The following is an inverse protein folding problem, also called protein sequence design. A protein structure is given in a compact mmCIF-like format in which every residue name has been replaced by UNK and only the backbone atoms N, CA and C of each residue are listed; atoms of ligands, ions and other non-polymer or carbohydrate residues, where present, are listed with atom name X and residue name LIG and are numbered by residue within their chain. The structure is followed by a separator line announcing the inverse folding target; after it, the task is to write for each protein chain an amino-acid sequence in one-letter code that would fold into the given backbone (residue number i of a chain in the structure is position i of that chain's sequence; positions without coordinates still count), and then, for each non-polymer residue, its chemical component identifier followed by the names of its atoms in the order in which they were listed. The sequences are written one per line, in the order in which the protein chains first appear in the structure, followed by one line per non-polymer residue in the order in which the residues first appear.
data_IF_503999843154
#
_entry.id   IF_503999843154
#
_cell.length_a   1.000
_cell.length_b   1.000
_cell.length_c   1.000
_cell.angle_alpha   90.00
_cell.angle_beta   90.00
_cell.angle_gamma   90.00
#
_symmetry.space_group_name_H-M   'P 1'
#
loop_
_entity.id
_entity.type
_entity.pdbx_description
1 polymer ?
#
# COMPACT_ATOMS: atom_id res chain seq x y z
N UNK A 1 -3.33 -11.58 -5.97
CA UNK A 1 -2.58 -12.26 -4.47
C UNK A 1 -3.22 -11.11 -3.76
N UNK A 2 -4.19 -11.84 -2.95
CA UNK A 2 -4.99 -11.30 -1.68
C UNK A 2 -4.32 -10.85 -0.83
N UNK A 3 -4.63 -9.76 0.19
CA UNK A 3 -4.14 -9.75 1.35
C UNK A 3 -4.35 -10.86 2.42
N UNK A 4 -3.23 -11.49 2.33
CA UNK A 4 -3.02 -13.16 3.43
C UNK A 4 -2.56 -12.82 4.40
N UNK A 5 -3.55 -13.07 5.27
CA UNK A 5 -3.62 -13.09 6.83
C UNK A 5 -2.54 -14.46 7.60
N UNK A 6 -1.92 -13.97 8.57
CA UNK A 6 -1.42 -15.30 9.50
C UNK A 6 -1.70 -16.09 9.23
N UNK A 7 -2.95 -16.23 9.24
CA UNK A 7 -3.38 -17.48 9.55
C UNK A 7 -3.50 -18.38 8.48
N UNK A 8 -3.64 -17.66 7.32
CA UNK A 8 -3.52 -18.55 5.98
C UNK A 8 -2.00 -18.59 5.50
N UNK A 9 -0.89 -17.88 6.22
CA UNK A 9 0.11 -18.26 5.39
C UNK A 9 0.30 -19.66 6.27
N UNK A 10 0.14 -19.65 8.15
CA UNK A 10 0.00 -20.82 8.91
C UNK A 10 -0.21 -22.22 8.08
N UNK A 11 -1.46 -22.20 7.40
CA UNK A 11 -1.83 -23.06 6.75
C UNK A 11 -0.77 -23.65 5.09
N UNK A 12 -0.06 -22.87 4.84
CA UNK A 12 1.09 -22.27 3.57
C UNK A 12 2.34 -23.60 4.21
N UNK A 13 2.70 -23.22 5.61
CA UNK A 13 3.71 -23.69 6.00
C UNK A 13 3.38 -25.40 6.37
N UNK A 14 2.36 -25.51 6.62
CA UNK A 14 2.23 -27.54 6.45
C UNK A 14 2.88 -28.03 4.90
N UNK A 15 2.53 -27.07 4.39
CA UNK A 15 2.70 -28.02 2.46
C UNK A 15 3.82 -27.59 2.10
N UNK A 16 4.91 -26.07 2.37
CA UNK A 16 5.83 -25.69 1.97
C UNK A 16 6.22 -25.01 2.85
N UNK A 17 7.39 -25.89 3.71
CA UNK A 17 7.80 -25.18 4.89
C UNK A 17 9.19 -24.47 4.36
N UNK A 18 9.67 -24.39 3.19
CA UNK A 18 10.53 -23.87 2.69
C UNK A 18 10.47 -22.59 1.58
N UNK A 19 9.15 -22.13 1.91
CA UNK A 19 8.88 -21.17 0.95
C UNK A 19 8.95 -19.94 1.47
N UNK A 20 9.59 -18.93 0.68
CA UNK A 20 10.27 -17.47 0.89
C UNK A 20 9.12 -16.49 0.66
N UNK A 21 8.22 -15.79 1.64
CA UNK A 21 7.15 -15.11 1.66
C UNK A 21 7.44 -13.63 1.37
N UNK A 22 6.96 -12.51 0.43
CA UNK A 22 7.24 -11.10 0.63
C UNK A 22 6.18 -10.74 1.36
N UNK A 23 6.01 -9.88 2.18
CA UNK A 23 5.14 -9.14 2.73
C UNK A 23 5.11 -7.90 2.63
N UNK A 24 4.91 -7.11 1.58
CA UNK A 24 4.38 -5.55 1.03
C UNK A 24 3.07 -4.73 2.29
N UNK A 25 4.28 -4.09 2.48
CA UNK A 25 3.13 -2.77 3.69
C UNK A 25 2.84 -1.46 2.92
N UNK A 26 2.02 -0.92 2.79
CA UNK A 26 1.63 1.05 2.50
C UNK A 26 1.23 1.45 3.72
N UNK A 27 1.28 2.80 3.98
CA UNK A 27 0.65 3.66 5.01
C UNK A 27 -1.19 3.50 4.26
N UNK A 28 -1.78 2.82 5.51
CA UNK A 28 -3.33 2.94 5.17
C UNK A 28 -4.04 4.22 5.02
N UNK A 29 -3.23 5.40 5.83
CA UNK A 29 -4.03 6.65 5.57
C UNK A 29 -3.59 6.28 3.79
N UNK A 30 -2.94 6.50 3.13
CA UNK A 30 -2.51 6.59 1.52
C UNK A 30 -3.58 5.39 0.68
N UNK A 31 -3.30 4.56 1.30
CA UNK A 31 -4.33 3.46 0.69
C UNK A 31 -6.15 3.84 1.01
N UNK A 32 -6.61 4.77 1.64
CA UNK A 32 -7.83 4.88 2.10
C UNK A 32 -7.81 6.33 1.21
N UNK A 33 -6.77 7.24 0.56
CA UNK A 33 -6.77 8.47 0.01
C UNK A 33 -6.53 8.20 -1.35
N UNK A 34 -5.95 6.78 -1.70
CA UNK A 34 -5.97 6.37 -3.04
C UNK A 34 -7.24 5.70 -3.69
N UNK A 35 -7.51 4.83 -3.02
CA UNK A 35 -9.30 4.45 -2.95
C UNK A 35 -10.14 5.75 -2.95
N UNK A 36 -10.46 6.66 -2.46
CA UNK A 36 -10.93 7.75 -2.63
C UNK A 36 -11.01 8.38 -4.38
N UNK A 37 -9.43 8.33 -4.61
CA UNK A 37 -9.38 8.50 -5.89
C UNK A 37 -9.67 7.88 -7.34
N UNK A 38 -9.67 6.69 -6.63
CA UNK A 38 -9.85 5.20 -7.74
C UNK A 38 -11.57 5.58 -8.13
N UNK A 39 -12.26 5.29 -6.54
CA UNK A 39 -13.91 5.54 -6.69
C UNK A 39 -14.39 6.50 -7.40
N UNK A 40 -13.96 7.58 -7.10
CA UNK A 40 -14.11 9.29 -7.78
C UNK A 40 -13.93 9.00 -9.72
N UNK A 41 -12.60 8.26 -9.95
CA UNK A 41 -12.46 8.61 -11.45
C UNK A 41 -13.39 7.37 -12.09
N UNK A 42 -13.82 6.39 -11.81
CA UNK A 42 -14.76 5.04 -11.87
C UNK A 42 -16.12 5.66 -12.33
N UNK A 43 -16.48 6.55 -11.18
CA UNK A 43 -17.93 7.08 -11.45
C UNK A 43 -17.64 8.15 -12.47
N UNK A 44 -16.73 8.89 -12.77
CA UNK A 44 -16.18 9.99 -13.63
C UNK A 44 -16.40 9.44 -15.26
N UNK A 45 -16.05 8.34 -15.40
CA UNK A 45 -14.85 8.25 -16.58
C UNK A 45 -15.59 6.96 -17.29
N UNK A 46 -16.15 6.35 -16.43
CA UNK A 46 -16.18 4.94 -17.19
C UNK A 46 -18.17 4.54 -17.18
N UNK A 47 -19.09 5.39 -17.03
CA UNK A 47 -20.20 5.10 -16.73
C UNK A 47 -20.56 3.55 -15.92
N UNK A 48 -21.92 3.59 -15.79
CA UNK A 48 -22.70 2.57 -14.95
C UNK A 48 -22.53 1.23 -14.83
N UNK A 49 -21.38 0.26 -16.05
CA UNK A 49 -21.44 -0.72 -15.66
C UNK A 49 -20.04 -1.26 -14.99
N UNK A 50 -19.35 -0.40 -14.76
CA UNK A 50 -18.26 -1.17 -13.61
C UNK A 50 -18.17 -0.64 -12.61
N UNK A 51 -19.49 -0.47 -11.58
CA UNK A 51 -19.99 0.65 -10.36
C UNK A 51 -20.38 -0.34 -9.70
N UNK A 52 -20.82 -1.49 -9.70
CA UNK A 52 -21.96 -2.33 -9.09
C UNK A 52 -21.08 -2.24 -7.78
N UNK A 53 -20.11 -2.53 -7.37
CA UNK A 53 -19.60 -2.34 -6.09
C UNK A 53 -19.52 -0.65 -5.29
N UNK A 54 -19.13 -0.01 -6.50
CA UNK A 54 -18.78 1.56 -5.93
C UNK A 54 -20.05 2.23 -5.88
N UNK A 55 -20.77 2.29 -6.41
CA UNK A 55 -22.47 2.46 -6.39
C UNK A 55 -23.15 2.56 -5.33
N UNK A 56 -23.10 1.24 -4.50
CA UNK A 56 -23.56 1.12 -3.16
C UNK A 56 -23.75 2.20 -2.17
N UNK A 57 -22.55 2.59 -2.33
CA UNK A 57 -21.79 3.89 -0.98
C UNK A 57 -21.89 5.32 -1.11
N UNK A 58 -22.27 6.01 -2.01
CA UNK A 58 -21.70 7.17 -2.70
C UNK A 58 -22.91 8.06 -3.13
N UNK A 59 -24.25 7.94 -3.75
CA UNK A 59 -24.68 8.70 -3.93
C UNK A 59 -25.72 10.09 -3.26
N UNK A 60 -24.49 10.91 -3.54
CA UNK A 60 -25.26 12.20 -2.40
C UNK A 60 -24.62 12.59 -0.80
N UNK A 61 -23.28 11.57 -1.17
CA UNK A 61 -22.23 12.02 0.59
C UNK A 61 -21.42 13.23 0.48
N UNK A 62 -21.30 14.20 1.44
CA UNK A 62 -20.29 15.23 1.35
C UNK A 62 -18.60 14.40 1.25
N UNK A 63 -17.50 14.90 1.39
CA UNK A 63 -16.04 14.31 1.61
C UNK A 63 -15.88 13.74 2.97
N UNK A 64 -16.44 14.12 3.90
CA UNK A 64 -16.44 13.94 5.21
C UNK A 64 -16.83 12.29 5.30
N UNK A 65 -18.09 12.18 4.77
CA UNK A 65 -19.11 10.90 4.79
C UNK A 65 -17.99 9.68 3.93
N UNK A 66 -17.52 10.12 3.17
CA UNK A 66 -16.80 9.28 1.67
C UNK A 66 -15.13 9.10 2.50
N UNK A 67 -14.81 9.99 3.40
CA UNK A 67 -13.84 9.91 4.03
C UNK A 67 -13.84 8.29 4.84
N UNK A 68 -14.91 9.26 5.61
CA UNK A 68 -15.16 7.28 6.63
C UNK A 68 -15.85 6.46 6.25
N UNK A 69 -16.33 6.17 4.76
CA UNK A 69 -16.45 5.18 4.09
C UNK A 69 -15.01 4.27 4.02
N UNK A 70 -14.20 5.30 2.89
CA UNK A 70 -12.88 4.70 2.71
C UNK A 70 -12.28 4.07 3.93
N UNK A 71 -12.27 4.57 4.95
CA UNK A 71 -11.81 4.51 6.21
C UNK A 71 -12.32 3.07 6.71
N UNK A 72 -13.54 3.14 6.68
CA UNK A 72 -14.22 1.55 7.02
C UNK A 72 -13.89 0.58 5.79
N UNK A 73 -13.99 0.47 5.48
CA UNK A 73 -13.41 0.03 3.29
C UNK A 73 -12.08 -1.02 4.06
N UNK A 74 -11.01 0.35 3.96
CA UNK A 74 -9.12 0.29 4.41
C UNK A 74 -9.29 -1.10 5.72
N UNK A 75 -9.82 -0.63 6.87
CA UNK A 75 -9.57 -0.71 8.61
C UNK A 75 -9.53 -2.70 8.16
N UNK A 76 -10.30 -3.28 7.88
CA UNK A 76 -9.62 -4.56 7.64
C UNK A 76 -8.56 -5.17 7.23
N UNK A 77 -8.41 -4.64 6.25
CA UNK A 77 -6.87 -4.92 5.71
C UNK A 77 -5.62 -4.39 6.53
N UNK A 78 -5.86 -2.81 6.97
CA UNK A 78 -4.88 -2.60 7.93
C UNK A 78 -4.37 -3.28 8.81
N UNK A 79 -5.94 -4.19 9.39
CA UNK A 79 -5.90 -4.89 10.88
C UNK A 79 -4.69 -6.08 9.99
N UNK A 80 -5.35 -6.77 9.12
CA UNK A 80 -4.51 -7.73 8.89
C UNK A 80 -2.68 -7.51 8.56
N UNK A 81 -2.44 -6.06 7.29
CA UNK A 81 -1.45 -5.90 7.71
C UNK A 81 -0.43 -5.89 8.88
N UNK A 82 -1.19 -5.18 9.68
CA UNK A 82 -0.77 -5.00 11.47
C UNK A 82 -0.43 -6.46 12.31
N UNK A 83 -1.31 -7.53 11.76
CA UNK A 83 -1.31 -8.68 12.33
C UNK A 83 -0.22 -9.37 11.74
N UNK A 84 -0.02 -9.73 9.87
CA UNK A 84 1.18 -10.30 9.28
C UNK A 84 2.71 -9.53 10.05
N UNK A 85 2.33 -8.13 10.08
CA UNK A 85 3.64 -7.53 10.47
C UNK A 85 3.86 -7.35 11.43
N UNK A 86 3.17 -7.87 12.54
CA UNK A 86 3.75 -8.32 13.95
C UNK A 86 4.34 -9.76 13.91
N UNK A 87 3.95 -10.71 12.92
CA UNK A 87 3.91 -11.96 13.33
C UNK A 87 5.50 -12.00 11.95
N UNK A 88 5.52 -11.51 10.96
CA UNK A 88 6.48 -11.95 9.80
C UNK A 88 7.96 -11.89 10.31
N UNK A 89 7.93 -10.53 11.58
CA UNK A 89 9.41 -10.25 12.24
C UNK A 89 10.13 -11.16 13.05
N UNK A 90 9.26 -12.10 13.20
CA UNK A 90 9.51 -13.44 13.90
C UNK A 90 9.75 -14.17 12.81
N UNK A 91 9.48 -14.79 11.91
CA UNK A 91 9.95 -15.99 11.05
C UNK A 91 10.65 -15.41 9.90
N UNK A 92 12.13 -15.82 9.60
CA UNK A 92 13.75 -15.41 8.49
C UNK A 92 13.02 -15.64 6.88
N UNK A 93 11.59 -16.47 6.89
CA UNK A 93 11.28 -16.58 5.31
C UNK A 93 10.36 -15.72 5.40
N UNK A 94 9.99 -14.48 5.90
CA UNK A 94 9.18 -13.37 5.61
C UNK A 94 9.96 -12.00 5.55
N UNK A 95 10.39 -11.60 4.05
CA UNK A 95 10.63 -10.22 4.42
C UNK A 95 9.43 -9.79 4.14
N UNK A 96 9.55 -8.44 5.27
CA UNK A 96 8.68 -7.28 5.26
C UNK A 96 9.30 -6.54 4.55
N UNK A 97 8.58 -5.62 3.46
CA UNK A 97 8.92 -4.22 2.53
C UNK A 97 7.92 -3.29 2.94
N UNK A 98 8.38 -1.84 2.77
CA UNK A 98 7.10 -1.26 2.74
C UNK A 98 7.26 -0.48 0.95
N UNK A 99 6.20 -0.05 0.55
CA UNK A 99 5.65 0.23 -0.60
C UNK A 99 6.88 1.39 -1.08
N UNK A 100 6.76 2.43 -0.15
CA UNK A 100 7.13 4.22 0.09
C UNK A 100 9.08 3.86 -0.01
N UNK A 101 9.52 2.69 0.56
CA UNK A 101 10.54 2.37 0.06
C UNK A 101 11.07 2.38 -1.26
N UNK A 102 10.08 1.60 -2.14
CA UNK A 102 10.52 1.26 -3.43
C UNK A 102 10.05 2.67 -4.35
N UNK A 103 9.82 3.77 -3.85
CA UNK A 103 9.22 4.64 -4.27
C UNK A 103 10.85 5.96 -4.19
N UNK A 104 11.10 5.81 -2.71
CA UNK A 104 12.29 6.74 -2.64
C UNK A 104 13.96 5.89 -2.84
N UNK A 105 14.02 4.34 -2.88
CA UNK A 105 15.15 3.70 -2.65
C UNK A 105 14.79 1.97 -3.50
N UNK A 106 14.44 2.41 -4.90
CA UNK A 106 13.74 1.00 -5.90
C UNK A 106 15.36 0.58 -5.51
N UNK A 107 16.34 0.51 -5.73
CA UNK A 107 17.42 -0.34 -6.33
C UNK A 107 17.66 -0.96 -5.07
N UNK A 108 17.79 -0.69 -3.55
CA UNK A 108 18.25 -1.25 -2.66
C UNK A 108 17.00 -2.28 -2.24
N UNK A 109 15.62 -1.17 -1.80
CA UNK A 109 14.25 -2.65 -2.12
C UNK A 109 14.19 -3.83 -3.03
N UNK A 110 14.93 -3.63 -4.02
CA UNK A 110 14.73 -4.47 -5.25
C UNK A 110 16.21 -5.82 -4.86
N UNK A 111 17.44 -4.93 -4.06
CA UNK A 111 18.70 -6.12 -3.85
C UNK A 111 17.66 -6.76 -2.40
N UNK A 112 17.33 -6.24 -1.38
CA UNK A 112 16.65 -6.95 -0.70
C UNK A 112 16.20 -8.33 -0.40
N UNK A 113 15.15 -7.60 -1.64
CA UNK A 113 13.69 -8.50 -2.17
C UNK A 113 14.64 -9.92 -2.89
N UNK A 114 15.24 -9.26 -3.32
CA UNK A 114 16.53 -10.67 -4.19
C UNK A 114 17.12 -11.18 -3.65
N UNK A 115 18.12 -10.78 -2.78
CA UNK A 115 18.87 -11.50 -1.41
C UNK A 115 18.10 -12.27 -0.59
N UNK A 116 16.63 -12.13 -0.33
CA UNK A 116 15.57 -13.03 0.16
C UNK A 116 15.25 -14.02 -0.56
N UNK A 117 14.79 -13.89 -1.72
CA UNK A 117 14.47 -14.70 -2.65
C UNK A 117 15.34 -15.46 -3.08
N UNK A 118 16.49 -15.47 -3.51
CA UNK A 118 17.53 -16.18 -3.85
C UNK A 118 18.31 -16.66 -3.02
N UNK A 119 18.77 -16.03 -1.33
CA UNK A 119 19.66 -16.79 -0.49
C UNK A 119 20.85 -16.17 -0.65
N UNK A 120 20.79 -14.46 -0.95
CA UNK A 120 22.32 -13.99 -1.44
C UNK A 120 22.72 -14.30 -2.99
N UNK A 121 22.16 -14.50 -3.75
CA UNK A 121 22.75 -14.67 -4.73
C UNK A 121 24.28 -13.70 -5.03
N UNK A 122 25.21 -14.34 -6.08
CA UNK A 122 26.49 -13.31 -6.48
C UNK A 122 26.11 -12.16 -6.81
N UNK A 123 27.11 -11.31 -6.15
CA UNK A 123 26.37 -10.07 -6.56
C UNK A 123 26.90 -9.53 -8.06
N UNK A 124 27.48 -10.14 -8.88
CA UNK A 124 27.05 -10.28 -10.41
C UNK A 124 25.52 -10.41 -11.07
N UNK A 125 25.41 -11.52 -10.17
CA UNK A 125 23.55 -11.96 -10.61
C UNK A 125 22.81 -11.21 -10.29
N UNK A 126 23.08 -9.97 -8.29
CA UNK A 126 22.02 -9.62 -7.95
C UNK A 126 22.26 -8.39 -9.19
N UNK A 127 23.32 -7.83 -9.30
CA UNK A 127 23.40 -6.66 -10.54
C UNK A 127 22.48 -6.58 -11.65
N UNK A 128 22.67 -7.57 -11.96
CA UNK A 128 21.77 -8.24 -13.46
C UNK A 128 20.65 -7.81 -13.07
N UNK A 129 20.09 -8.76 -12.22
CA UNK A 129 18.69 -8.73 -11.28
C UNK A 129 17.74 -7.45 -11.46
N UNK A 130 19.02 -6.34 -10.70
CA UNK A 130 18.51 -5.44 -10.07
C UNK A 130 18.40 -4.58 -11.46
N UNK A 131 19.31 -4.82 -12.39
CA UNK A 131 19.46 -3.54 -13.86
C UNK A 131 18.44 -3.88 -14.80
N UNK A 132 17.87 -5.26 -14.24
CA UNK A 132 16.90 -5.72 -15.55
C UNK A 132 15.48 -5.30 -14.98
N UNK A 133 14.93 -5.38 -13.47
CA UNK A 133 14.22 -4.93 -12.75
C UNK A 133 13.92 -3.44 -13.28
N UNK A 134 15.07 -1.87 -12.89
CA UNK A 134 15.01 -0.92 -13.41
C UNK A 134 13.99 0.09 -14.16
N UNK A 135 13.61 -1.09 -15.23
CA UNK A 135 12.16 -0.61 -15.94
C UNK A 135 11.02 -0.37 -15.34
N UNK A 136 10.66 -1.29 -14.27
CA UNK A 136 9.80 -0.53 -13.41
C UNK A 136 9.64 0.31 -12.41
N UNK A 137 10.77 0.99 -11.98
CA UNK A 137 11.30 2.14 -11.67
C UNK A 137 10.18 3.31 -11.91
N UNK A 138 9.58 3.45 -11.30
CA UNK A 138 8.51 5.06 -11.86
C UNK A 138 9.49 6.15 -11.59
N UNK A 139 10.58 6.18 -10.82
CA UNK A 139 11.63 8.03 -11.20
C UNK A 139 11.99 7.52 -12.31
N UNK A 140 12.56 6.66 -13.21
CA UNK A 140 12.86 6.15 -14.60
C UNK A 140 12.45 6.97 -15.55
N UNK A 141 10.82 6.24 -15.54
CA UNK A 141 10.02 6.77 -16.65
C UNK A 141 10.19 7.50 -17.24
N UNK A 142 10.43 7.92 -18.81
CA UNK A 142 9.89 8.62 -19.69
C UNK A 142 8.86 9.58 -19.63
N UNK A 143 9.02 11.21 -19.60
CA UNK A 143 7.80 11.95 -19.84
C UNK A 143 6.59 11.25 -20.52
N UNK A 144 6.93 10.65 -21.37
CA UNK A 144 5.60 9.59 -22.17
C UNK A 144 5.30 9.09 -21.06
N UNK A 145 6.04 7.77 -20.71
CA UNK A 145 5.08 6.84 -19.75
C UNK A 145 4.57 7.62 -18.52
N UNK A 146 5.14 8.33 -18.15
CA UNK A 146 4.93 8.93 -16.66
C UNK A 146 2.96 9.60 -17.66
N UNK A 147 2.92 10.56 -18.70
CA UNK A 147 1.91 11.09 -19.22
C UNK A 147 1.07 9.79 -19.29
N UNK A 148 1.45 8.73 -19.76
CA UNK A 148 0.55 7.59 -20.05
C UNK A 148 -0.36 7.11 -18.72
N UNK A 149 0.66 7.07 -17.97
CA UNK A 149 0.23 6.61 -16.55
C UNK A 149 -0.48 7.45 -15.44
N UNK A 150 -0.24 9.16 -16.19
CA UNK A 150 -1.16 9.95 -15.69
C UNK A 150 -2.29 10.10 -16.09
N UNK A 151 -2.40 9.50 -17.73
CA UNK A 151 -3.70 9.75 -18.25
C UNK A 151 -4.91 8.34 -17.47
N UNK A 152 -4.21 7.82 -17.08
CA UNK A 152 -4.76 6.64 -16.16
C UNK A 152 -4.85 6.75 -14.24
N UNK A 153 -3.97 7.50 -14.34
CA UNK A 153 -3.63 7.64 -12.55
C UNK A 153 -4.86 9.09 -12.03
N UNK A 154 -5.39 9.08 -11.04
CA UNK A 154 -5.90 9.65 -10.31
C UNK A 154 -5.75 10.99 -10.20
N UNK A 155 -4.50 11.50 -10.36
CA UNK A 155 -3.96 12.89 -9.62
C UNK A 155 -4.71 13.77 -9.81
N UNK A 156 -5.21 14.30 -11.13
CA UNK A 156 -5.71 15.46 -11.49
C UNK A 156 -7.50 15.53 -11.05
N UNK A 157 -7.84 14.78 -10.54
CA UNK A 157 -9.15 14.51 -10.20
C UNK A 157 -9.26 14.82 -8.83
N UNK A 158 -8.58 14.28 -7.90
CA UNK A 158 -8.20 14.40 -6.64
C UNK A 158 -7.29 15.41 -5.59
N UNK A 159 -7.35 16.45 -4.70
CA UNK A 159 -6.95 17.23 -4.48
C UNK A 159 -6.44 16.12 -3.01
N UNK A 160 -5.54 15.84 -3.14
CA UNK A 160 -4.82 14.44 -1.92
C UNK A 160 -4.31 15.44 -0.71
N UNK A 161 -4.18 16.70 -1.24
CA UNK A 161 -3.80 17.43 0.09
C UNK A 161 -5.24 18.07 0.87
N UNK A 162 -6.24 18.54 0.07
CA UNK A 162 -7.40 18.54 0.88
C UNK A 162 -7.93 17.62 1.47
N UNK A 163 -7.90 16.27 0.95
CA UNK A 163 -8.58 15.09 1.68
C UNK A 163 -7.45 14.78 2.97
N UNK A 164 -6.33 14.91 2.85
CA UNK A 164 -5.20 14.50 3.97
C UNK A 164 -5.56 15.22 4.93
N UNK A 165 -5.56 16.47 4.54
CA UNK A 165 -5.96 17.42 5.51
C UNK A 165 -7.25 17.75 6.68
N UNK A 166 -8.48 17.19 5.38
CA UNK A 166 -9.43 17.19 6.27
C UNK A 166 -9.73 15.52 7.25
N UNK A 167 -9.02 14.54 6.48
CA UNK A 167 -8.71 13.22 7.54
C UNK A 167 -7.94 13.71 8.61
N UNK A 168 -7.20 14.72 8.81
CA UNK A 168 -6.08 15.38 10.04
C UNK A 168 -7.85 16.03 11.22
N UNK A 169 -8.24 16.94 10.40
CA UNK A 169 -9.19 17.45 10.90
C UNK A 169 -10.32 16.00 12.12
N UNK A 170 -10.74 15.68 10.75
CA UNK A 170 -11.36 14.16 11.46
C UNK A 170 -10.79 13.36 12.93
N UNK A 171 -9.72 13.15 12.71
CA UNK A 171 -8.80 12.51 13.63
C UNK A 171 -8.41 13.34 15.17
N UNK A 172 -8.75 14.79 14.99
CA UNK A 172 -8.39 15.83 15.79
C UNK A 172 -9.74 16.38 16.56
N UNK A 173 -10.52 15.64 15.76
CA UNK A 173 -11.98 15.72 16.46
C UNK A 173 -13.19 14.48 17.05
N UNK A 174 -11.67 14.06 17.13
CA UNK A 174 -12.50 12.54 17.46
C UNK A 174 -12.90 11.63 16.48
N UNK A 175 -13.16 11.64 15.71
CA UNK A 175 -14.04 10.75 14.54
C UNK A 175 -13.90 9.53 14.31
N UNK A 176 -14.72 8.66 15.16
CA UNK A 176 -14.60 6.98 15.55
C UNK A 176 -13.83 6.16 14.39
N UNK A 177 -14.03 6.38 13.21
CA UNK A 177 -14.04 5.50 12.14
C UNK A 177 -12.44 5.87 11.40
N UNK A 178 -12.14 7.34 11.45
CA UNK A 178 -10.93 7.87 11.34
C UNK A 178 -9.52 7.56 12.48
N UNK A 179 -9.98 7.30 13.77
CA UNK A 179 -9.19 7.17 14.68
C UNK A 179 -8.74 5.42 14.66
N UNK A 180 -9.93 4.94 14.12
CA UNK A 180 -9.67 3.36 14.11
C UNK A 180 -8.46 3.13 13.42
N UNK A 181 -8.43 3.83 11.90
CA UNK A 181 -7.81 3.94 11.18
C UNK A 181 -6.28 4.41 11.48
N UNK A 182 -6.00 5.64 11.95
CA UNK A 182 -4.98 5.86 12.63
C UNK A 182 -4.09 5.01 13.55
N UNK A 183 -5.02 4.79 14.29
CA UNK A 183 -4.51 3.37 15.27
C UNK A 183 -3.57 2.26 14.82
N UNK A 184 -3.67 2.13 13.53
CA UNK A 184 -3.43 0.76 13.01
C UNK A 184 -2.70 1.40 12.18
N UNK A 185 -2.39 2.63 11.53
CA UNK A 185 -1.09 3.62 10.53
C UNK A 185 0.09 3.79 11.65
N UNK A 186 -0.20 3.67 12.71
CA UNK A 186 0.50 3.91 14.06
C UNK A 186 1.47 2.75 14.49
N UNK A 187 0.60 1.80 14.08
CA UNK A 187 0.76 0.08 14.62
C UNK A 187 1.67 -0.25 13.60
N UNK A 188 1.83 0.17 12.20
CA UNK A 188 2.69 -0.19 11.23
C UNK A 188 3.90 0.91 11.26
N UNK A 189 3.89 1.97 11.65
CA UNK A 189 5.01 2.95 12.31
C UNK A 189 4.97 4.06 11.31
N UNK A 190 3.87 4.25 10.99
CA UNK A 190 3.42 5.28 10.19
C UNK A 190 2.88 6.52 11.23
N UNK A 191 4.02 7.48 11.13
CA UNK A 191 3.62 8.46 12.10
C UNK A 191 4.74 9.57 12.43
N UNK A 192 4.58 10.55 12.67
CA UNK A 192 5.30 11.41 13.38
C UNK A 192 6.90 11.52 13.76
N UNK A 193 7.61 11.25 12.52
CA UNK A 193 9.33 10.54 12.25
C UNK A 193 9.47 10.66 10.99
N UNK A 194 9.07 10.11 10.40
CA UNK A 194 9.41 9.69 9.08
C UNK A 194 9.82 7.82 9.22
N UNK A 195 9.05 6.97 8.23
CA UNK A 195 8.96 5.82 7.71
C UNK A 195 10.50 5.37 6.94
N UNK A 196 10.32 4.60 7.59
CA UNK A 196 11.68 3.32 6.58
C UNK A 196 12.23 2.23 7.40
N UNK A 197 11.79 0.72 7.09
CA UNK A 197 11.74 -0.12 7.77
C UNK A 197 13.33 -0.22 7.54
N UNK A 198 14.15 0.05 7.24
CA UNK A 198 15.74 0.15 6.95
C UNK A 198 16.39 0.96 7.92
N UNK A 199 15.92 2.11 8.21
CA UNK A 199 16.16 3.02 9.46
C UNK A 199 16.46 2.31 10.86
N UNK A 200 17.72 1.90 10.76
CA UNK A 200 18.35 1.48 12.32
C UNK A 200 19.07 2.71 12.89
#
# INVERSE_FOLDING_TARGET
VSNMNATELSYLDRFSPDMRVVHMIRDPLDMALSDYGYNTLIKTARGKSLAWDAYAHFPGNDMTQNLRIEAGAILQTAKDMVGMYRWARFDPRVLTLDLDDFEHNFNETTRHLFNHMFDHPPASKLTELISASAQHDASRWTKHQKSLWMTTATSDLVDEDKLRKRWMELAEEGDPAIMAMMREVRALGYGRGGHGIFRE
#
